data_IF_135821337314
#
_entry.id   IF_135821337314
#
_cell.length_a   1.000
_cell.length_b   1.000
_cell.length_c   1.000
_cell.angle_alpha   90.00
_cell.angle_beta   90.00
_cell.angle_gamma   90.00
#
_symmetry.space_group_name_H-M   'P 1'
#
loop_
_entity.id
_entity.type
_entity.pdbx_description
1 polymer ?
#
# COMPACT_ATOMS: atom_id res chain seq x y z
N UNK A 1 46.42 6.99 2.32
CA UNK A 1 44.63 6.95 1.89
C UNK A 1 43.93 7.89 2.77
N UNK A 2 43.97 8.59 2.53
CA UNK A 2 42.72 10.24 3.39
C UNK A 2 40.92 9.78 3.11
N UNK A 3 40.73 8.91 4.06
CA UNK A 3 39.66 9.13 3.92
C UNK A 3 38.40 9.90 3.79
N UNK A 4 38.38 10.88 2.81
CA UNK A 4 37.29 12.10 2.86
C UNK A 4 36.01 11.47 3.17
N UNK A 5 35.77 12.71 4.57
CA UNK A 5 34.72 12.62 5.59
C UNK A 5 33.71 13.32 4.74
N UNK A 6 32.94 12.38 3.67
CA UNK A 6 31.59 12.92 3.03
C UNK A 6 30.59 13.57 4.52
N UNK A 7 30.91 14.39 4.81
CA UNK A 7 29.72 15.22 5.77
C UNK A 7 28.46 14.86 5.39
N UNK A 8 27.66 14.14 4.90
CA UNK A 8 26.08 14.17 4.49
C UNK A 8 25.05 14.89 5.75
N UNK A 9 24.93 16.06 5.26
CA UNK A 9 24.18 17.01 5.62
C UNK A 9 22.68 16.83 5.13
N UNK A 10 22.35 15.11 5.14
CA UNK A 10 21.13 14.90 5.06
C UNK A 10 20.02 14.51 6.55
N UNK A 11 20.50 14.77 7.52
CA UNK A 11 19.53 15.05 8.55
C UNK A 11 18.22 15.54 8.33
N UNK A 12 18.32 16.88 8.00
CA UNK A 12 17.29 18.29 8.06
C UNK A 12 16.13 17.54 7.55
N UNK A 13 16.24 16.45 6.42
CA UNK A 13 14.89 16.29 5.39
C UNK A 13 14.00 14.93 6.56
N UNK A 14 14.75 14.04 6.87
CA UNK A 14 14.09 12.80 7.78
C UNK A 14 13.40 13.99 8.57
N UNK A 15 14.02 14.53 9.60
CA UNK A 15 13.02 15.59 10.64
C UNK A 15 12.11 16.48 9.86
N UNK A 16 12.66 17.28 9.16
CA UNK A 16 11.60 18.25 8.65
C UNK A 16 10.44 17.33 7.85
N UNK A 17 10.68 16.38 7.09
CA UNK A 17 9.00 15.65 6.64
C UNK A 17 8.60 14.98 8.21
N UNK A 18 8.84 14.55 9.36
CA UNK A 18 8.57 14.78 10.78
C UNK A 18 7.88 15.88 10.86
N UNK A 19 8.12 17.08 10.78
CA UNK A 19 8.25 18.23 11.85
C UNK A 19 6.66 18.54 10.72
N UNK A 20 6.70 19.01 8.91
CA UNK A 20 5.62 19.11 8.38
C UNK A 20 4.53 18.19 8.63
N UNK A 21 5.07 16.86 8.95
CA UNK A 21 3.38 16.10 9.05
C UNK A 21 3.30 16.43 10.31
N UNK A 22 3.55 16.84 11.55
CA UNK A 22 3.26 17.06 12.76
C UNK A 22 2.43 18.57 12.53
N UNK A 23 3.07 19.48 11.77
CA UNK A 23 2.14 20.89 12.13
C UNK A 23 1.00 20.46 10.98
N UNK A 24 0.66 19.86 9.77
CA UNK A 24 -0.23 19.00 9.36
C UNK A 24 -1.63 18.36 9.99
N UNK A 25 -0.96 17.47 10.52
CA UNK A 25 -1.97 17.00 12.04
C UNK A 25 -2.38 17.78 12.85
N UNK A 26 -1.38 18.61 13.53
CA UNK A 26 -1.88 19.52 14.94
C UNK A 26 -2.75 20.50 14.45
N UNK A 27 -2.60 20.87 13.07
CA UNK A 27 -4.06 21.57 12.06
C UNK A 27 -5.08 21.11 11.54
N UNK A 28 -5.18 20.50 11.36
CA UNK A 28 -6.42 19.25 11.30
C UNK A 28 -7.09 18.82 12.36
N UNK A 29 -6.13 18.46 13.69
CA UNK A 29 -6.48 18.45 14.95
C UNK A 29 -7.47 19.65 15.61
N UNK A 30 -6.89 20.53 15.56
CA UNK A 30 -7.48 21.95 15.71
C UNK A 30 -8.94 21.74 15.40
N UNK A 31 -8.82 22.28 13.35
CA UNK A 31 -9.75 21.98 12.79
C UNK A 31 -10.85 21.28 13.26
N UNK A 32 -10.74 19.89 13.47
CA UNK A 32 -11.81 19.15 14.00
C UNK A 32 -12.14 19.53 15.40
N UNK A 33 -10.83 19.78 16.44
CA UNK A 33 -11.67 20.24 17.77
C UNK A 33 -13.38 21.54 17.82
N UNK A 34 -12.57 22.30 16.83
CA UNK A 34 -13.73 23.46 16.40
C UNK A 34 -14.90 23.38 15.95
N UNK A 35 -14.62 22.60 15.07
CA UNK A 35 -16.41 22.24 13.71
C UNK A 35 -16.57 20.90 14.86
N UNK A 36 -16.09 20.60 15.06
CA UNK A 36 -16.90 19.11 15.80
C UNK A 36 -17.25 17.72 15.53
N UNK A 37 -16.93 18.23 14.26
CA UNK A 37 -16.50 16.77 13.12
C UNK A 37 -15.34 16.53 12.44
N UNK A 38 -15.15 15.36 11.89
CA UNK A 38 -13.85 15.28 10.97
C UNK A 38 -14.39 15.85 9.65
N UNK A 39 -13.15 16.23 8.96
CA UNK A 39 -13.55 16.56 7.57
C UNK A 39 -14.59 14.93 6.80
N UNK A 40 -15.46 15.48 6.18
CA UNK A 40 -16.28 14.49 5.42
C UNK A 40 -16.54 15.39 3.87
N UNK A 41 -15.82 14.51 2.85
CA UNK A 41 -16.17 15.24 1.34
C UNK A 41 -17.18 14.41 0.88
N UNK A 42 -18.06 14.58 0.30
CA UNK A 42 -19.46 13.80 -0.93
C UNK A 42 -20.24 14.42 -1.72
N UNK A 43 -20.24 13.32 -3.43
CA UNK A 43 -20.84 13.73 -3.93
C UNK A 43 -21.90 14.56 -3.73
N UNK A 44 -22.61 14.46 -3.34
CA UNK A 44 -24.16 15.21 -3.33
C UNK A 44 -24.08 15.10 -1.48
N UNK A 45 -24.96 16.13 -1.01
CA UNK A 45 -25.53 16.04 0.24
C UNK A 45 -26.64 15.14 0.76
N UNK A 46 -26.52 14.37 1.40
CA UNK A 46 -27.93 13.19 1.86
C UNK A 46 -27.71 13.29 3.50
N UNK A 47 -28.71 13.09 3.74
CA UNK A 47 -29.59 13.40 5.32
C UNK A 47 -29.67 11.50 5.61
N UNK A 48 -29.86 10.70 4.87
CA UNK A 48 -30.34 8.79 5.31
C UNK A 48 -30.26 8.50 3.87
N UNK A 49 -29.41 7.20 4.44
CA UNK A 49 -28.89 6.64 3.66
C UNK A 49 -29.93 6.14 2.08
N UNK A 50 -31.18 6.39 2.45
CA UNK A 50 -32.09 5.93 1.34
C UNK A 50 -32.55 6.71 0.25
N UNK A 51 -31.75 7.75 0.84
CA UNK A 51 -31.97 9.31 -0.40
C UNK A 51 -30.92 9.00 -1.58
N UNK A 52 -30.13 8.06 -1.17
CA UNK A 52 -28.55 7.81 -2.27
C UNK A 52 -29.00 6.17 -2.52
N UNK A 53 -29.53 5.44 -2.62
CA UNK A 53 -29.91 4.10 -3.21
C UNK A 53 -30.18 4.14 -4.74
N UNK A 54 -30.90 5.30 -5.52
CA UNK A 54 -31.32 5.82 -6.60
C UNK A 54 -30.14 6.34 -7.73
N UNK A 55 -28.94 7.07 -7.02
CA UNK A 55 -28.40 7.80 -7.79
C UNK A 55 -26.37 7.14 -7.58
N UNK A 56 -25.51 7.49 -8.25
CA UNK A 56 -24.51 7.39 -7.93
C UNK A 56 -24.03 8.65 -6.78
N UNK A 57 -23.41 8.03 -5.73
CA UNK A 57 -23.21 9.04 -4.60
C UNK A 57 -22.00 7.94 -3.95
N UNK A 58 -21.15 8.72 -3.65
CA UNK A 58 -19.53 8.88 -3.14
C UNK A 58 -19.41 8.98 -1.85
N UNK A 59 -18.44 9.42 -1.03
CA UNK A 59 -18.11 9.72 0.24
C UNK A 59 -16.47 9.37 0.69
N UNK A 60 -15.95 9.92 0.88
CA UNK A 60 -14.26 10.17 1.13
C UNK A 60 -14.49 10.95 3.06
N UNK A 61 -13.68 9.69 4.01
CA UNK A 61 -14.09 10.21 5.58
C UNK A 61 -12.49 10.91 5.54
N UNK A 62 -11.89 11.93 5.95
CA UNK A 62 -10.17 11.83 6.76
C UNK A 62 -10.53 11.96 8.01
N UNK A 63 -10.77 10.99 8.52
CA UNK A 63 -10.75 10.50 9.83
C UNK A 63 -11.58 9.44 10.16
N UNK A 64 -12.04 9.21 11.95
CA UNK A 64 -12.76 8.45 12.17
C UNK A 64 -13.64 8.97 13.12
N UNK A 65 -14.84 9.29 12.78
CA UNK A 65 -15.96 10.73 13.42
C UNK A 65 -16.46 9.85 14.93
N UNK A 66 -16.50 8.40 15.03
CA UNK A 66 -17.07 7.98 16.20
C UNK A 66 -15.89 8.17 17.19
N UNK A 67 -14.78 8.32 16.85
CA UNK A 67 -13.47 8.56 18.02
C UNK A 67 -13.34 9.82 18.22
N UNK A 68 -13.93 10.91 18.06
CA UNK A 68 -13.76 11.90 17.90
C UNK A 68 -14.19 12.90 18.79
N UNK A 69 -15.37 12.26 19.21
CA UNK A 69 -16.51 13.49 19.48
C UNK A 69 -15.90 13.28 21.21
N UNK A 70 -16.67 14.36 21.38
CA UNK A 70 -16.80 14.79 23.14
C UNK A 70 -14.94 14.86 24.05
N UNK A 71 -15.53 14.54 25.00
CA UNK A 71 -13.72 14.35 25.62
C UNK A 71 -12.54 13.54 24.88
N UNK A 72 -12.57 12.84 23.71
CA UNK A 72 -11.93 12.13 23.22
C UNK A 72 -10.60 13.33 22.24
N UNK A 73 -11.24 14.06 21.71
CA UNK A 73 -10.55 15.27 20.92
C UNK A 73 -9.51 15.20 21.50
N UNK A 74 -9.22 15.87 22.75
CA UNK A 74 -8.46 16.30 23.57
C UNK A 74 -7.42 15.35 23.92
N UNK A 75 -7.78 13.91 24.03
CA UNK A 75 -6.59 12.71 23.73
C UNK A 75 -5.95 12.77 22.95
N UNK A 76 -6.60 12.69 21.63
CA UNK A 76 -5.81 13.35 20.29
C UNK A 76 -5.10 14.16 19.95
N UNK A 77 -5.62 15.54 20.75
CA UNK A 77 -4.60 16.52 20.60
C UNK A 77 -3.52 16.43 21.25
N UNK A 78 -3.74 16.02 22.40
CA UNK A 78 -2.32 15.68 23.15
C UNK A 78 -0.92 15.08 22.60
N UNK A 79 -1.64 14.18 22.00
CA UNK A 79 -0.60 13.24 20.79
C UNK A 79 0.24 14.16 19.71
N UNK A 80 -0.99 15.05 19.19
CA UNK A 80 -0.33 16.06 18.14
C UNK A 80 0.91 17.19 18.51
N UNK A 81 0.49 17.74 19.68
CA UNK A 81 1.46 18.41 20.44
C UNK A 81 2.20 18.10 20.72
N UNK A 82 2.29 16.15 21.66
CA UNK A 82 3.76 15.42 21.87
C UNK A 82 4.55 15.64 20.65
N UNK A 83 3.93 14.98 19.60
CA UNK A 83 4.25 14.59 18.12
C UNK A 83 5.11 16.21 17.64
N UNK A 84 4.75 17.09 17.65
CA UNK A 84 5.28 18.08 16.93
C UNK A 84 6.61 18.83 17.97
N UNK A 85 6.27 18.63 19.26
CA UNK A 85 7.96 18.86 20.55
C UNK A 85 8.82 18.02 19.71
N UNK A 86 8.48 16.87 19.27
CA UNK A 86 9.31 15.51 19.19
C UNK A 86 9.88 15.63 18.60
N UNK A 87 9.16 15.82 16.75
CA UNK A 87 10.11 16.17 15.63
C UNK A 87 10.53 17.37 15.24
N UNK A 88 10.47 18.67 16.64
CA UNK A 88 10.72 20.21 16.39
C UNK A 88 11.92 19.99 17.17
N UNK A 89 11.99 18.75 18.28
CA UNK A 89 13.14 18.92 19.21
C UNK A 89 14.36 17.88 18.28
N UNK A 90 13.80 16.85 17.26
CA UNK A 90 14.73 16.44 16.66
C UNK A 90 15.28 17.58 15.30
N UNK A 91 14.36 18.46 14.84
CA UNK A 91 14.70 19.48 14.07
C UNK A 91 16.09 20.43 14.37
N UNK A 92 15.48 20.60 15.64
CA UNK A 92 16.51 21.61 16.03
C UNK A 92 17.70 21.16 16.72
N UNK A 93 18.13 19.91 17.33
CA UNK A 93 18.97 19.32 17.94
C UNK A 93 18.97 17.82 17.02
N UNK A 94 19.68 18.02 15.73
CA UNK A 94 19.70 16.38 15.45
C UNK A 94 20.43 15.69 15.79
N UNK A 95 20.47 14.61 16.20
CA UNK A 95 20.21 13.10 16.82
C UNK A 95 19.81 12.05 17.07
N UNK A 96 20.76 11.01 16.73
CA UNK A 96 20.35 9.77 16.27
C UNK A 96 19.08 9.03 17.71
N UNK A 97 18.29 9.27 18.08
CA UNK A 97 17.46 8.32 19.19
C UNK A 97 16.35 7.74 18.08
N UNK A 98 16.57 6.32 18.16
CA UNK A 98 15.81 5.44 18.48
C UNK A 98 14.32 5.50 19.20
N UNK A 99 14.52 6.27 20.36
CA UNK A 99 13.27 6.42 20.92
C UNK A 99 12.17 7.24 20.82
N UNK A 100 13.04 8.68 20.04
CA UNK A 100 12.17 9.98 19.89
C UNK A 100 11.80 9.45 18.17
N UNK A 101 12.30 8.61 17.24
CA UNK A 101 11.47 8.68 15.92
C UNK A 101 10.87 7.23 16.34
N UNK A 102 10.47 6.02 17.10
CA UNK A 102 9.63 5.54 17.78
C UNK A 102 8.04 6.08 18.00
N UNK A 103 8.81 7.27 18.78
CA UNK A 103 7.48 7.76 19.21
C UNK A 103 6.92 9.22 18.52
N UNK A 104 7.69 9.41 17.64
CA UNK A 104 6.75 9.98 16.09
C UNK A 104 6.37 9.20 15.42
N UNK A 105 6.60 7.69 15.05
CA UNK A 105 5.65 6.96 14.47
C UNK A 105 4.47 6.57 15.46
N UNK A 106 5.04 6.53 16.33
CA UNK A 106 3.35 5.73 17.66
C UNK A 106 2.84 7.38 17.77
N UNK A 107 2.99 8.40 18.26
CA UNK A 107 2.06 9.20 18.27
C UNK A 107 1.39 9.58 16.57
N UNK A 108 1.90 9.50 15.53
CA UNK A 108 1.77 9.79 14.03
C UNK A 108 0.50 8.32 13.76
N UNK A 109 0.74 7.65 14.30
CA UNK A 109 -0.17 6.48 14.09
C UNK A 109 -1.71 6.55 14.91
N UNK A 110 -1.56 7.19 16.57
CA UNK A 110 -2.22 7.43 17.28
C UNK A 110 -3.52 8.68 16.86
N UNK A 111 -2.94 9.77 15.82
CA UNK A 111 -3.40 10.77 15.33
C UNK A 111 -4.22 10.47 13.98
N UNK A 112 -4.49 9.16 13.70
CA UNK A 112 -5.17 9.26 12.39
C UNK A 112 -6.32 8.82 12.81
N UNK A 113 -7.25 8.88 13.80
CA UNK A 113 -8.79 9.09 14.70
C UNK A 113 -9.10 10.70 14.09
N UNK A 114 -8.47 11.59 14.36
CA UNK A 114 -8.40 12.70 14.21
C UNK A 114 -8.14 13.03 12.51
N UNK A 115 -8.43 12.23 11.75
CA UNK A 115 -7.91 12.59 9.97
C UNK A 115 -6.49 12.66 9.88
N UNK A 116 -6.01 12.65 10.71
CA UNK A 116 -3.76 12.38 10.62
C UNK A 116 -3.33 13.92 10.00
N UNK A 117 -4.62 15.32 9.72
CA UNK A 117 -3.85 16.13 8.94
C UNK A 117 -4.67 15.94 7.93
N UNK A 118 -4.66 15.13 6.35
CA UNK A 118 -5.36 15.07 5.60
C UNK A 118 -4.72 13.49 4.94
N UNK A 119 -4.36 12.47 6.05
CA UNK A 119 -3.77 11.54 5.68
C UNK A 119 -2.24 11.95 5.63
N UNK A 120 -2.07 12.67 4.90
CA UNK A 120 -0.97 12.81 4.32
C UNK A 120 0.03 13.84 5.98
N UNK A 121 -0.64 13.82 6.43
CA UNK A 121 0.67 14.31 7.93
C UNK A 121 1.44 13.18 8.18
N UNK A 122 0.13 12.16 8.53
CA UNK A 122 0.78 10.62 9.50
C UNK A 122 1.62 10.03 8.40
N UNK A 123 1.40 10.36 7.11
CA UNK A 123 2.15 9.71 6.18
C UNK A 123 3.99 9.85 6.21
N UNK A 124 3.54 11.57 5.73
CA UNK A 124 4.96 12.34 6.62
C UNK A 124 5.76 11.67 7.71
N UNK A 125 4.91 12.04 8.46
CA UNK A 125 5.65 11.62 9.80
C UNK A 125 6.01 10.34 10.29
N UNK A 126 5.55 9.76 9.88
CA UNK A 126 5.66 7.66 9.91
C UNK A 126 6.92 7.86 8.78
N UNK A 127 7.17 8.38 7.45
CA UNK A 127 7.87 8.05 6.42
C UNK A 127 9.23 8.84 7.20
N UNK A 128 9.02 10.83 8.26
CA UNK A 128 9.96 10.83 8.52
C UNK A 128 10.52 10.54 9.93
N UNK A 129 9.94 9.49 10.79
CA UNK A 129 10.65 8.92 11.88
C UNK A 129 10.85 7.23 11.33
N UNK A 130 10.72 6.76 10.65
CA UNK A 130 11.66 5.59 10.00
C UNK A 130 12.67 5.72 9.39
N UNK A 131 12.32 6.72 8.37
CA UNK A 131 13.93 6.99 8.15
C UNK A 131 14.73 7.85 9.06
N UNK A 132 14.49 8.08 10.13
CA UNK A 132 14.94 9.28 10.88
C UNK A 132 15.35 7.53 11.79
N UNK A 133 14.95 6.38 12.07
CA UNK A 133 15.70 5.17 12.42
C UNK A 133 16.73 5.09 11.83
N UNK A 134 17.09 5.12 10.64
CA UNK A 134 18.50 4.88 9.50
C UNK A 134 19.23 5.51 9.38
N UNK A 135 19.61 6.72 10.55
CA UNK A 135 20.46 7.47 10.67
C UNK A 135 21.37 6.70 10.35
N UNK A 136 22.88 7.11 9.66
CA UNK A 136 23.24 8.44 8.58
C UNK A 136 23.18 7.98 7.29
N UNK A 137 22.04 7.16 7.12
CA UNK A 137 21.61 7.02 5.46
C UNK A 137 21.51 7.79 4.72
N UNK A 138 21.03 8.14 3.59
CA UNK A 138 20.55 8.87 2.59
C UNK A 138 19.37 8.47 2.64
N UNK A 139 18.56 9.09 2.44
CA UNK A 139 17.22 8.90 2.63
C UNK A 139 16.55 7.89 1.61
N UNK A 140 17.05 7.94 0.47
CA UNK A 140 16.80 6.92 -0.91
C UNK A 140 17.43 5.34 -0.74
N UNK A 141 18.44 5.52 0.36
CA UNK A 141 18.81 4.36 0.64
C UNK A 141 18.60 3.34 1.65
N UNK A 142 17.37 4.41 2.97
CA UNK A 142 16.82 3.52 4.03
C UNK A 142 16.01 2.86 3.59
N UNK A 143 14.99 2.28 4.34
CA UNK A 143 14.38 0.72 4.30
C UNK A 143 12.87 1.71 3.55
N UNK A 144 12.35 2.48 3.76
CA UNK A 144 11.15 3.53 3.45
C UNK A 144 11.68 4.07 2.32
N UNK A 145 13.16 5.20 1.92
CA UNK A 145 13.42 5.55 0.95
C UNK A 145 13.31 4.72 0.01
N UNK A 146 14.03 3.49 -0.45
CA UNK A 146 13.53 2.11 -1.17
C UNK A 146 12.18 1.68 -1.49
N UNK A 147 11.63 1.65 -0.39
CA UNK A 147 9.72 1.35 -0.03
C UNK A 147 9.37 2.63 -1.34
N UNK A 148 9.27 4.13 -1.16
CA UNK A 148 8.73 5.17 -1.65
C UNK A 148 9.11 4.85 -3.18
N UNK A 149 10.54 4.73 -3.34
CA UNK A 149 11.08 4.73 -4.34
C UNK A 149 10.50 3.52 -5.77
N UNK A 150 10.80 2.13 -5.21
CA UNK A 150 9.32 1.37 -5.56
C UNK A 150 8.11 1.96 -6.08
N UNK A 151 7.41 2.75 -5.14
CA UNK A 151 6.36 2.75 -5.47
C UNK A 151 6.55 4.14 -6.64
N UNK A 152 7.52 4.70 -6.36
CA UNK A 152 7.93 5.53 -7.64
C UNK A 152 8.16 5.07 -9.07
N UNK A 153 8.46 4.13 -8.94
CA UNK A 153 8.46 3.15 -10.27
C UNK A 153 9.83 3.66 -10.64
N UNK A 154 11.14 3.29 -9.74
CA UNK A 154 12.38 3.78 -9.60
C UNK A 154 13.17 2.40 -10.40
N UNK A 155 13.50 2.72 -11.91
CA UNK A 155 13.77 1.54 -12.19
C UNK A 155 15.42 1.59 -12.02
N UNK A 156 16.15 2.43 -11.09
CA UNK A 156 17.78 2.15 -10.80
C UNK A 156 17.36 1.41 -9.36
N UNK A 157 16.65 1.33 -8.69
CA UNK A 157 15.90 0.71 -7.60
C UNK A 157 16.03 -0.79 -8.54
N UNK A 158 15.00 -0.81 -8.95
CA UNK A 158 14.81 -2.58 -9.18
C UNK A 158 16.61 -3.16 -9.96
N UNK A 159 17.10 -2.57 -10.68
CA UNK A 159 18.72 -2.60 -11.20
C UNK A 159 19.19 -2.93 -9.89
N UNK A 160 19.77 -2.24 -8.66
CA UNK A 160 20.59 -2.14 -8.19
C UNK A 160 20.00 -3.62 -6.70
N UNK A 161 18.42 -3.86 -6.72
CA UNK A 161 18.07 -4.63 -5.38
C UNK A 161 18.03 -6.34 -6.05
N UNK A 162 18.01 -6.39 -7.37
CA UNK A 162 17.95 -7.55 -8.24
C UNK A 162 19.58 -8.05 -8.37
N UNK A 163 20.71 -7.21 -8.06
CA UNK A 163 22.37 -7.35 -8.42
C UNK A 163 22.66 -8.18 -6.72
N UNK A 164 21.95 -7.66 -5.60
CA UNK A 164 22.40 -7.88 -4.27
C UNK A 164 21.34 -8.30 -3.34
N UNK A 165 22.58 -9.68 -3.69
CA UNK A 165 21.22 -10.68 -2.28
C UNK A 165 21.07 -10.26 -0.97
N UNK A 166 21.76 -9.14 -0.85
CA UNK A 166 21.48 -8.62 0.73
C UNK A 166 19.93 -7.88 1.06
N UNK A 167 19.76 -7.88 0.08
CA UNK A 167 18.27 -6.84 -0.10
C UNK A 167 16.96 -8.06 0.36
N UNK A 168 17.35 -9.33 -0.20
CA UNK A 168 16.27 -10.01 -0.27
C UNK A 168 15.19 -10.35 1.20
N UNK A 169 16.11 -9.99 2.39
CA UNK A 169 15.60 -9.70 4.00
C UNK A 169 14.58 -8.39 3.50
N UNK A 170 15.23 -7.17 2.89
CA UNK A 170 14.30 -6.07 2.83
C UNK A 170 13.35 -6.19 2.31
N UNK A 171 13.48 -6.82 1.21
CA UNK A 171 12.09 -7.27 0.36
C UNK A 171 11.38 -8.07 0.51
N UNK A 172 11.60 -9.02 1.66
CA UNK A 172 10.97 -9.73 2.18
C UNK A 172 9.35 -8.77 3.40
N UNK A 173 10.22 -8.08 3.82
CA UNK A 173 9.65 -6.81 4.76
C UNK A 173 9.01 -5.72 3.90
N UNK A 174 8.95 -5.61 2.63
CA UNK A 174 8.48 -4.66 1.75
C UNK A 174 6.56 -5.51 1.71
N UNK A 175 6.90 -7.25 1.27
CA UNK A 175 6.33 -7.98 1.23
C UNK A 175 5.12 -7.83 2.37
N UNK A 176 5.49 -8.07 3.69
CA UNK A 176 5.03 -8.40 4.93
C UNK A 176 4.47 -6.88 5.48
N UNK A 177 4.89 -6.18 4.88
CA UNK A 177 4.62 -4.11 5.77
C UNK A 177 3.21 -3.96 4.21
N UNK A 178 3.31 -4.06 3.26
CA UNK A 178 2.13 -3.96 2.11
C UNK A 178 1.08 -5.25 2.52
N UNK A 179 1.36 -5.93 2.22
CA UNK A 179 0.34 -7.05 3.21
C UNK A 179 -0.47 -7.24 4.27
N UNK A 180 0.52 -6.57 5.47
CA UNK A 180 -0.22 -6.35 6.95
C UNK A 180 -0.95 -5.08 6.24
N UNK A 181 -1.02 -4.03 5.47
CA UNK A 181 -1.60 -2.85 5.33
C UNK A 181 -2.48 -2.64 4.31
N UNK A 182 -2.64 -3.42 3.25
CA UNK A 182 -3.84 -4.16 2.25
C UNK A 182 -4.66 -5.16 3.62
N UNK A 183 -4.21 -6.29 3.82
CA UNK A 183 -4.93 -7.09 4.85
C UNK A 183 -5.40 -6.21 5.94
N UNK A 184 -5.12 -4.97 6.47
CA UNK A 184 -6.14 -4.11 7.68
C UNK A 184 -7.33 -3.71 6.75
N UNK A 185 -6.90 -2.86 5.68
CA UNK A 185 -7.65 -2.30 4.70
C UNK A 185 -8.63 -2.91 4.27
N UNK A 186 -8.45 -4.25 3.88
CA UNK A 186 -9.37 -4.81 3.38
C UNK A 186 -10.70 -5.62 4.78
N UNK A 187 -9.63 -5.70 5.57
CA UNK A 187 -10.62 -6.44 7.03
C UNK A 187 -11.49 -5.24 7.58
N UNK A 188 -11.06 -3.94 7.52
CA UNK A 188 -12.03 -3.17 8.29
C UNK A 188 -12.80 -2.75 7.17
N UNK A 189 -12.66 -2.85 5.87
CA UNK A 189 -13.65 -2.44 4.65
C UNK A 189 -14.62 -3.76 4.45
N UNK A 190 -14.19 -4.76 4.65
CA UNK A 190 -15.50 -5.86 4.49
C UNK A 190 -16.38 -5.81 6.08
N UNK A 191 -15.70 -5.64 6.93
CA UNK A 191 -16.35 -5.65 8.24
C UNK A 191 -18.07 -4.52 8.58
N UNK A 192 -17.32 -3.50 7.59
CA UNK A 192 -17.99 -1.95 7.65
C UNK A 192 -18.95 -2.62 6.35
N UNK A 193 -19.01 -3.33 5.62
CA UNK A 193 -19.70 -3.41 4.57
C UNK A 193 -21.07 -4.67 5.16
N UNK A 194 -20.02 -5.84 5.70
CA UNK A 194 -21.03 -6.36 6.76
C UNK A 194 -21.68 -5.99 7.33
N UNK A 195 -21.45 -4.96 8.53
CA UNK A 195 -22.28 -3.73 9.25
C UNK A 195 -23.49 -3.38 8.23
N UNK A 196 -23.21 -2.77 7.08
CA UNK A 196 -24.24 -2.22 6.74
C UNK A 196 -25.41 -3.33 6.20
N UNK A 197 -25.35 -4.50 5.29
CA UNK A 197 -25.81 -5.52 4.69
C UNK A 197 -26.88 -5.82 6.10
N UNK A 198 -26.46 -5.67 7.14
CA UNK A 198 -27.25 -6.64 8.22
C UNK A 198 -28.08 -5.99 9.58
N UNK A 199 -27.40 -4.76 9.32
CA UNK A 199 -27.74 -3.42 10.42
C UNK A 199 -28.27 -1.84 10.12
N UNK A 200 -29.69 -1.89 9.79
CA UNK A 200 -29.96 -0.46 8.74
C UNK A 200 -29.38 0.74 9.49
N UNK A 201 -29.12 1.01 10.95
CA UNK A 201 -28.32 2.24 11.34
C UNK A 201 -27.02 2.13 11.06
N UNK A 202 -26.23 1.18 10.59
CA UNK A 202 -24.98 1.06 10.78
C UNK A 202 -24.84 1.68 9.14
N UNK A 203 -25.76 1.78 8.56
CA UNK A 203 -25.73 1.97 7.10
C UNK A 203 -25.77 3.29 6.55
N UNK A 204 -26.50 4.01 8.01
CA UNK A 204 -26.75 5.77 8.40
C UNK A 204 -24.99 6.29 8.33
N UNK A 205 -24.77 5.21 9.50
CA UNK A 205 -23.29 5.66 10.30
C UNK A 205 -22.29 5.47 9.74
N UNK A 206 -22.38 4.65 8.06
CA UNK A 206 -21.02 4.44 7.61
C UNK A 206 -21.26 5.00 6.28
N UNK A 207 -22.17 5.57 5.99
CA UNK A 207 -22.33 6.40 4.56
C UNK A 207 -22.87 7.84 4.59
N UNK A 208 -23.25 8.36 5.70
CA UNK A 208 -23.88 9.55 6.25
C UNK A 208 -22.90 9.95 6.74
N UNK A 209 -22.46 9.67 8.21
CA UNK A 209 -21.49 9.84 9.19
C UNK A 209 -20.27 9.63 8.85
N UNK A 210 -19.45 8.27 8.33
CA UNK A 210 -18.87 7.69 7.60
C UNK A 210 -17.96 7.89 9.26
N UNK A 211 -18.67 6.99 9.92
CA UNK A 211 -17.86 6.42 11.18
C UNK A 211 -17.55 4.98 10.46
N UNK A 212 -16.11 4.74 11.17
CA UNK A 212 -16.17 3.30 10.26
C UNK A 212 -15.71 2.71 11.46
N UNK A 213 -16.27 1.40 11.15
CA UNK A 213 -16.73 0.42 12.93
C UNK A 213 -15.49 -0.52 12.74
N UNK A 214 -15.10 -0.89 13.98
CA UNK A 214 -13.79 -2.01 13.93
C UNK A 214 -14.05 -3.38 15.05
N UNK A 215 -14.04 -4.00 14.73
CA UNK A 215 -14.06 -5.81 15.88
C UNK A 215 -12.86 -6.27 15.35
N UNK A 216 -12.42 -7.01 16.66
CA UNK A 216 -11.27 -8.20 16.13
C UNK A 216 -11.08 -9.00 15.43
N UNK A 217 -11.96 -9.30 14.68
CA UNK A 217 -11.66 -9.85 13.74
C UNK A 217 -11.15 -9.35 12.12
N UNK A 218 -11.18 -7.87 12.18
CA UNK A 218 -10.75 -7.27 11.46
C UNK A 218 -9.08 -7.77 11.47
N UNK A 219 -8.32 -7.97 12.67
CA UNK A 219 -7.05 -9.07 12.64
C UNK A 219 -6.41 -9.83 12.13
N UNK A 220 -7.46 -10.69 11.49
CA UNK A 220 -7.15 -11.83 11.21
C UNK A 220 -6.51 -11.46 9.69
N UNK A 221 -7.29 -10.66 9.00
CA UNK A 221 -6.80 -10.36 7.63
C UNK A 221 -5.88 -10.29 7.28
N UNK A 222 -4.55 -9.20 8.08
CA UNK A 222 -3.24 -9.25 8.27
C UNK A 222 -2.97 -10.43 7.73
N UNK A 223 -2.96 -11.32 8.53
CA UNK A 223 -2.04 -12.41 8.92
C UNK A 223 -2.73 -13.40 7.66
N UNK A 224 -3.64 -13.30 7.17
CA UNK A 224 -4.33 -14.25 6.08
C UNK A 224 -3.42 -13.65 4.91
N UNK A 225 -3.42 -12.92 4.79
CA UNK A 225 -2.83 -11.50 3.48
C UNK A 225 -1.44 -11.79 3.43
N UNK A 226 -0.65 -11.56 4.19
CA UNK A 226 0.87 -12.34 4.61
C UNK A 226 1.06 -13.49 3.84
N UNK A 227 0.63 -14.54 4.68
CA UNK A 227 0.91 -15.78 4.01
C UNK A 227 0.45 -16.17 2.44
N UNK A 228 -0.70 -15.61 2.39
CA UNK A 228 -0.94 -15.86 0.76
C UNK A 228 -0.02 -14.85 -0.20
N UNK A 229 0.25 -13.73 0.32
CA UNK A 229 0.97 -13.16 -0.50
C UNK A 229 2.72 -13.83 -0.75
N UNK A 230 2.74 -14.49 0.53
CA UNK A 230 4.41 -15.19 0.11
C UNK A 230 4.06 -16.39 -0.44
N UNK A 231 2.70 -17.46 -0.89
CA UNK A 231 2.94 -18.04 -1.84
C UNK A 231 2.28 -17.96 -2.98
N UNK A 232 1.64 -16.70 -2.94
CA UNK A 232 1.80 -16.01 -4.39
C UNK A 232 3.07 -15.19 -5.17
N UNK A 233 3.12 -14.67 -4.41
CA UNK A 233 4.87 -14.30 -4.90
C UNK A 233 6.26 -15.18 -5.18
N UNK A 234 6.11 -16.39 -4.59
CA UNK A 234 7.11 -17.16 -5.23
C UNK A 234 6.44 -18.42 -5.87
N UNK A 235 4.94 -18.36 -6.19
CA UNK A 235 4.89 -18.87 -7.68
C UNK A 235 5.25 -17.38 -8.76
N UNK A 236 4.65 -16.50 -8.65
CA UNK A 236 5.18 -15.43 -9.66
C UNK A 236 6.35 -15.67 -9.86
N UNK A 237 6.99 -15.45 -8.81
CA UNK A 237 8.62 -15.28 -9.18
C UNK A 237 9.10 -16.72 -9.60
N UNK A 238 8.99 -17.79 -9.48
CA UNK A 238 9.14 -19.25 -9.94
C UNK A 238 8.76 -19.37 -11.94
N UNK A 239 7.43 -18.77 -12.06
CA UNK A 239 6.99 -18.54 -13.48
C UNK A 239 7.94 -17.60 -13.81
N UNK A 240 8.39 -16.45 -13.77
CA UNK A 240 9.09 -15.43 -13.92
C UNK A 240 10.72 -16.19 -14.58
N UNK A 241 11.35 -16.65 -13.29
CA UNK A 241 12.29 -17.68 -13.50
C UNK A 241 12.27 -18.61 -14.86
N UNK A 242 12.07 -19.15 -14.63
CA UNK A 242 11.16 -20.63 -15.70
C UNK A 242 11.23 -19.68 -17.24
N UNK A 243 10.35 -18.83 -16.98
CA UNK A 243 10.07 -18.74 -18.78
C UNK A 243 10.91 -17.62 -19.16
N UNK A 244 11.77 -16.57 -17.88
CA UNK A 244 12.74 -15.66 -18.20
C UNK A 244 13.94 -16.00 -18.08
N UNK A 245 14.60 -16.82 -17.65
CA UNK A 245 15.58 -17.14 -17.52
C UNK A 245 16.22 -18.41 -18.19
N UNK A 246 14.83 -19.59 -18.36
CA UNK A 246 15.11 -20.97 -18.87
C UNK A 246 14.68 -20.78 -20.34
N UNK A 247 13.63 -19.99 -20.98
CA UNK A 247 13.27 -20.42 -21.69
C UNK A 247 13.92 -19.12 -23.11
N UNK A 248 13.61 -17.66 -22.23
CA UNK A 248 14.24 -16.34 -22.79
C UNK A 248 16.14 -16.36 -22.88
N UNK A 249 16.47 -16.84 -21.28
CA UNK A 249 17.81 -16.48 -22.16
C UNK A 249 18.24 -15.57 -21.06
N UNK A 250 17.16 -14.78 -20.12
CA UNK A 250 17.52 -13.57 -19.71
C UNK A 250 18.91 -14.11 -18.33
N UNK A 251 19.47 -12.83 -17.65
CA UNK A 251 20.80 -13.42 -17.23
C UNK A 251 20.28 -13.17 -15.80
N UNK A 252 19.20 -13.05 -14.86
CA UNK A 252 18.95 -12.60 -13.81
C UNK A 252 19.15 -13.84 -12.94
N UNK A 253 19.10 -13.65 -11.41
CA UNK A 253 19.48 -15.00 -10.52
C UNK A 253 18.22 -15.04 -10.03
N UNK A 254 17.74 -16.02 -9.45
CA UNK A 254 16.20 -16.43 -8.71
C UNK A 254 16.07 -15.52 -7.50
N UNK A 255 17.25 -14.79 -7.02
CA UNK A 255 17.17 -14.22 -6.06
C UNK A 255 17.15 -12.94 -5.89
N UNK A 256 17.74 -12.50 -7.25
CA UNK A 256 17.79 -11.07 -7.70
C UNK A 256 16.27 -10.94 -8.07
N UNK A 257 15.67 -11.97 -9.06
CA UNK A 257 14.35 -11.81 -9.89
C UNK A 257 12.89 -11.61 -8.55
N UNK A 258 13.13 -12.52 -7.37
CA UNK A 258 12.52 -12.71 -6.22
C UNK A 258 12.53 -11.38 -5.15
N UNK A 259 13.95 -10.34 -5.53
CA UNK A 259 13.65 -9.31 -4.75
C UNK A 259 13.32 -8.20 -5.66
N UNK A 260 13.41 -8.20 -6.70
CA UNK A 260 12.73 -7.17 -7.28
C UNK A 260 10.69 -7.22 -7.83
N UNK A 261 10.51 -8.51 -7.77
CA UNK A 261 9.33 -8.64 -7.95
C UNK A 261 8.51 -8.32 -5.98
N UNK A 262 9.12 -8.40 -5.11
CA UNK A 262 8.85 -8.01 -3.90
C UNK A 262 8.53 -6.75 -3.80
N UNK A 263 9.82 -6.11 -4.41
CA UNK A 263 9.36 -4.55 -4.31
C UNK A 263 8.37 -3.70 -5.21
N UNK A 264 8.07 -4.62 -6.46
CA UNK A 264 6.80 -4.35 -7.36
C UNK A 264 5.63 -4.08 -6.36
N UNK A 265 5.54 -4.90 -5.31
CA UNK A 265 4.27 -5.66 -4.17
C UNK A 265 3.96 -4.18 -3.74
N UNK A 266 4.72 -3.28 -3.02
CA UNK A 266 5.25 -1.91 -3.34
C UNK A 266 3.68 -1.26 -2.61
N UNK A 267 2.70 -1.20 -3.93
CA UNK A 267 1.99 -0.17 -4.11
C UNK A 267 0.29 -1.03 -3.29
N UNK A 268 0.70 -2.43 -3.36
CA UNK A 268 -0.53 -2.73 -2.19
C UNK A 268 -0.92 -2.05 -0.98
N UNK A 269 0.35 -1.91 -0.28
CA UNK A 269 0.06 -1.30 0.99
C UNK A 269 -1.36 -0.05 0.65
N UNK A 270 -1.25 0.89 -0.53
CA UNK A 270 -2.20 1.95 -0.45
C UNK A 270 -3.55 1.10 -0.44
N UNK A 271 -3.76 0.09 -0.41
CA UNK A 271 -4.98 -0.40 -0.42
C UNK A 271 -5.29 -0.61 1.42
N UNK A 272 -4.73 0.01 2.44
CA UNK A 272 -5.28 0.53 3.50
C UNK A 272 -6.12 1.17 3.37
N UNK A 273 -6.26 2.43 2.51
CA UNK A 273 -7.32 3.11 2.46
C UNK A 273 -8.56 3.23 1.69
N UNK A 274 -8.98 1.75 1.77
CA UNK A 274 -10.10 1.25 1.09
C UNK A 274 -11.20 2.09 2.10
N UNK A 275 -10.92 1.23 3.87
CA UNK A 275 -12.61 2.05 4.48
C UNK A 275 -12.16 3.57 4.74
N UNK A 276 -11.72 4.36 3.48
CA UNK A 276 -12.14 5.83 3.94
C UNK A 276 -12.97 6.02 2.64
N UNK A 277 -13.24 4.94 1.72
CA UNK A 277 -14.27 5.58 0.45
C UNK A 277 -15.41 4.28 0.57
N UNK A 278 -16.87 5.21 0.55
CA UNK A 278 -17.70 4.30 -0.14
C UNK A 278 -18.66 4.70 -0.97
N UNK A 279 -19.55 3.88 -1.44
CA UNK A 279 -19.93 4.54 -2.45
C UNK A 279 -21.62 3.54 -2.67
N UNK A 280 -22.32 3.86 -2.63
CA UNK A 280 -24.22 3.45 -2.81
C UNK A 280 -24.52 2.39 -3.82
N UNK A 281 -23.40 2.05 -4.92
CA UNK A 281 -23.56 0.99 -6.01
C UNK A 281 -22.29 -0.13 -5.41
N UNK A 282 -23.14 -1.23 -5.54
CA UNK A 282 -22.01 -2.40 -5.32
C UNK A 282 -20.75 -2.40 -6.49
N UNK A 283 -20.75 -1.40 -7.66
CA UNK A 283 -19.64 -1.50 -8.18
C UNK A 283 -18.78 0.10 -7.94
N UNK A 284 -17.84 -0.19 -7.36
CA UNK A 284 -16.33 0.26 -7.83
C UNK A 284 -15.51 1.09 -7.35
N UNK A 285 -16.21 2.24 -6.53
CA UNK A 285 -15.11 3.76 -6.30
C UNK A 285 -13.97 3.13 -5.27
N UNK A 286 -14.66 2.50 -4.42
CA UNK A 286 -13.62 1.41 -3.62
C UNK A 286 -13.29 0.66 -4.19
N UNK A 287 -13.71 -0.28 -5.67
CA UNK A 287 -13.01 -1.19 -6.84
C UNK A 287 -11.60 -0.29 -7.18
N UNK A 288 -11.88 1.40 -6.91
CA UNK A 288 -10.86 1.90 -8.09
C UNK A 288 -9.73 2.17 -6.94
N UNK A 289 -9.75 2.46 -5.73
CA UNK A 289 -8.24 1.71 -4.88
C UNK A 289 -7.45 0.52 -5.44
N UNK A 290 -8.52 -0.52 -5.31
CA UNK A 290 -7.68 -1.66 -5.85
C UNK A 290 -7.30 -1.87 -7.01
N UNK A 291 -8.14 -1.07 -7.58
CA UNK A 291 -7.41 -1.06 -9.79
C UNK A 291 -6.37 -0.48 -9.93
N UNK A 292 -6.27 0.55 -9.45
CA UNK A 292 -5.40 1.63 -9.77
C UNK A 292 -4.25 0.79 -9.31
N UNK A 293 -4.43 0.18 -7.77
CA UNK A 293 -3.11 -0.08 -7.32
C UNK A 293 -2.37 -1.49 -7.83
N UNK A 294 -3.35 -2.68 -8.34
CA UNK A 294 -2.91 -3.34 -9.24
C UNK A 294 -2.10 -3.21 -10.36
N UNK A 295 -3.14 -2.15 -11.16
CA UNK A 295 -2.08 -1.64 -12.62
C UNK A 295 -1.30 -1.12 -12.14
N UNK A 296 -0.77 -0.36 -10.74
CA UNK A 296 0.62 -0.01 -10.22
C UNK A 296 1.70 -1.13 -10.04
N UNK A 297 0.92 -2.18 -9.42
CA UNK A 297 2.16 -3.45 -9.36
C UNK A 297 2.39 -4.00 -10.82
N UNK A 298 1.61 -4.10 -11.47
CA UNK A 298 1.91 -4.52 -12.70
C UNK A 298 2.34 -3.76 -13.64
N UNK A 299 2.56 -2.35 -13.54
CA UNK A 299 3.61 -1.64 -14.30
C UNK A 299 5.02 -1.48 -13.15
N UNK A 300 4.99 -1.58 -12.08
CA UNK A 300 5.69 -2.46 -11.49
C UNK A 300 6.69 -3.68 -11.32
N UNK A 301 5.90 -4.15 -11.52
CA UNK A 301 6.15 -6.07 -12.40
C UNK A 301 7.24 -5.74 -13.39
N UNK A 302 6.74 -5.13 -14.74
CA UNK A 302 7.11 -4.76 -15.73
C UNK A 302 8.89 -4.13 -15.71
N UNK A 303 8.80 -3.13 -15.07
CA UNK A 303 10.01 -2.73 -14.41
C UNK A 303 10.81 -3.63 -13.82
N UNK A 304 10.26 -4.53 -12.50
CA UNK A 304 11.03 -5.26 -12.05
C UNK A 304 11.58 -6.40 -13.05
N UNK A 305 11.20 -7.06 -13.57
CA UNK A 305 11.19 -7.98 -14.88
C UNK A 305 12.22 -7.57 -16.22
N UNK A 306 12.27 -6.51 -16.60
CA UNK A 306 13.42 -5.55 -17.18
C UNK A 306 14.23 -5.56 -16.73
N UNK A 307 14.37 -5.15 -15.61
CA UNK A 307 15.89 -4.82 -14.79
C UNK A 307 16.28 -5.53 -14.30
N UNK A 308 15.94 -7.04 -13.89
CA UNK A 308 16.08 -7.98 -12.99
C UNK A 308 16.69 -8.92 -14.12
N UNK A 309 16.00 -9.20 -15.25
CA UNK A 309 16.62 -9.57 -16.25
C UNK A 309 17.41 -9.53 -17.64
N UNK A 310 17.42 -8.11 -17.68
CA UNK A 310 18.05 -7.35 -18.70
C UNK A 310 17.39 -7.62 -19.90
N UNK A 311 16.44 -7.60 -20.59
CA UNK A 311 15.29 -8.20 -21.38
C UNK A 311 14.85 -6.75 -21.89
N UNK A 312 14.81 -6.74 -23.12
CA UNK A 312 13.93 -5.22 -23.92
C UNK A 312 12.35 -5.27 -22.97
N UNK A 313 11.86 -4.15 -23.42
CA UNK A 313 10.24 -3.71 -22.84
C UNK A 313 9.67 -4.75 -22.99
N UNK A 314 9.51 -4.95 -24.84
CA UNK A 314 8.65 -5.90 -25.54
C UNK A 314 8.83 -7.24 -24.92
N UNK A 315 9.67 -8.40 -24.53
CA UNK A 315 9.96 -9.01 -24.16
C UNK A 315 9.91 -9.06 -22.71
N UNK A 316 10.08 -8.19 -22.09
CA UNK A 316 9.26 -8.00 -20.29
C UNK A 316 7.35 -7.98 -20.13
N UNK A 317 7.08 -7.36 -21.23
CA UNK A 317 5.37 -6.98 -21.59
C UNK A 317 5.16 -8.80 -22.09
N UNK A 318 5.85 -9.46 -23.02
CA UNK A 318 5.44 -10.90 -23.36
C UNK A 318 5.57 -11.93 -21.90
N UNK A 319 6.78 -11.54 -21.46
CA UNK A 319 6.78 -12.53 -20.58
C UNK A 319 6.05 -12.73 -19.15
N UNK A 320 5.25 -11.40 -18.94
CA UNK A 320 4.43 -10.66 -17.85
C UNK A 320 2.85 -11.58 -18.37
N UNK A 321 2.42 -11.76 -19.64
CA UNK A 321 1.49 -11.86 -20.29
C UNK A 321 1.25 -13.14 -19.99
N UNK A 322 2.40 -14.20 -20.16
CA UNK A 322 2.36 -15.25 -19.89
C UNK A 322 2.82 -15.88 -18.54
N UNK A 323 3.44 -15.53 -17.83
CA UNK A 323 3.57 -15.78 -16.26
C UNK A 323 2.63 -14.96 -15.96
N UNK A 324 1.79 -14.04 -15.53
CA UNK A 324 0.89 -13.35 -14.93
C UNK A 324 -0.76 -14.16 -15.24
N UNK A 325 -0.51 -14.69 -16.33
CA UNK A 325 -1.87 -15.42 -17.22
C UNK A 325 -1.75 -16.81 -16.36
N UNK A 326 -0.40 -17.74 -16.30
CA UNK A 326 -0.64 -18.87 -15.47
C UNK A 326 -0.44 -18.57 -14.24
N UNK A 327 0.12 -17.34 -13.30
CA UNK A 327 -0.03 -17.03 -12.10
C UNK A 327 -1.49 -16.95 -11.60
N UNK A 328 -2.25 -15.86 -12.66
CA UNK A 328 -3.53 -15.55 -12.19
C UNK A 328 -4.65 -17.36 -12.27
N UNK A 329 -4.34 -17.70 -13.19
CA UNK A 329 -4.88 -19.20 -12.53
C UNK A 329 -4.85 -19.98 -11.67
N UNK A 330 -3.66 -20.31 -11.49
CA UNK A 330 -3.55 -21.26 -10.34
C UNK A 330 -4.04 -20.41 -8.95
N UNK A 331 -3.69 -18.87 -8.64
CA UNK A 331 -3.78 -18.07 -8.03
C UNK A 331 -5.44 -18.06 -7.77
N UNK A 332 -6.17 -17.46 -8.24
CA UNK A 332 -7.29 -17.52 -8.39
C UNK A 332 -8.52 -18.59 -8.54
N UNK A 333 -8.41 -19.42 -9.33
CA UNK A 333 -9.16 -20.67 -9.54
C UNK A 333 -8.49 -21.98 -8.85
N UNK A 334 -7.59 -21.93 -8.49
CA UNK A 334 -6.81 -22.87 -7.32
C UNK A 334 -6.73 -22.70 -6.01
N UNK A 335 -5.98 -21.70 -5.65
CA UNK A 335 -5.60 -21.39 -4.79
C UNK A 335 -6.62 -20.67 -3.19
N UNK A 336 -6.94 -19.71 -4.24
CA UNK A 336 -7.80 -18.49 -3.55
C UNK A 336 -9.41 -19.30 -2.98
N UNK A 337 -9.99 -19.61 -4.14
CA UNK A 337 -11.56 -20.95 -3.89
C UNK A 337 -11.60 -21.77 -3.11
N UNK A 338 -10.26 -22.47 -2.99
CA UNK A 338 -9.58 -23.86 -1.83
C UNK A 338 -9.90 -23.18 -0.48
N UNK A 339 -8.81 -22.11 0.00
CA UNK A 339 -9.12 -21.43 1.15
C UNK A 339 -9.99 -20.46 1.51
N UNK A 340 -10.58 -20.27 0.80
CA UNK A 340 -11.95 -19.17 0.95
C UNK A 340 -11.03 -17.94 1.49
N UNK A 341 -9.91 -17.50 1.04
CA UNK A 341 -9.72 -16.50 1.38
C UNK A 341 -10.68 -15.44 1.12
N UNK A 342 -10.71 -14.41 2.25
CA UNK A 342 -11.81 -13.12 2.45
C UNK A 342 -11.31 -12.15 1.69
N UNK A 343 -12.00 -11.00 1.12
CA UNK A 343 -11.23 -10.24 0.24
C UNK A 343 -12.46 -9.66 -0.88
N UNK A 344 -11.91 -8.65 -1.71
CA UNK A 344 -12.18 -8.59 -3.33
C UNK A 344 -11.49 -9.70 -4.11
N UNK A 345 -11.97 -9.96 -4.92
CA UNK A 345 -11.20 -10.85 -6.27
C UNK A 345 -12.00 -10.70 -7.19
N UNK A 346 -11.78 -10.64 -8.67
CA UNK A 346 -12.55 -10.76 -9.55
C UNK A 346 -12.97 -11.70 -10.14
N UNK A 347 -14.36 -12.64 -9.96
CA UNK A 347 -14.85 -13.67 -10.65
C UNK A 347 -15.31 -13.76 -12.26
N UNK A 348 -14.22 -14.12 -13.05
CA UNK A 348 -14.58 -13.91 -14.46
C UNK A 348 -15.59 -15.11 -14.98
N UNK A 349 -16.83 -15.11 -15.17
CA UNK A 349 -17.86 -16.00 -15.42
C UNK A 349 -17.93 -16.11 -17.15
N UNK A 350 -17.99 -17.28 -17.72
CA UNK A 350 -18.28 -18.70 -17.93
C UNK A 350 -16.18 -18.72 -17.38
N UNK A 351 -16.22 -19.75 -17.02
CA UNK A 351 -14.80 -19.94 -16.41
C UNK A 351 -13.72 -20.09 -18.24
N UNK A 352 -14.26 -20.28 -19.10
CA UNK A 352 -14.35 -20.42 -20.06
C UNK A 352 -13.45 -18.50 -21.12
N UNK A 353 -13.95 -17.92 -20.50
CA UNK A 353 -13.39 -16.71 -20.77
C UNK A 353 -11.74 -16.27 -20.20
N UNK A 354 -11.72 -16.75 -19.22
CA UNK A 354 -9.85 -17.08 -18.21
C UNK A 354 -8.93 -17.92 -19.54
N UNK A 355 -9.76 -18.81 -20.20
CA UNK A 355 -8.38 -19.68 -20.72
C UNK A 355 -8.10 -18.80 -22.55
N UNK A 356 -9.64 -18.06 -22.78
CA UNK A 356 -9.79 -17.48 -24.00
C UNK A 356 -8.61 -16.05 -23.40
N UNK A 357 -8.77 -15.26 -22.24
CA UNK A 357 -7.66 -14.31 -21.95
C UNK A 357 -6.17 -14.49 -21.91
N UNK A 358 -6.25 -15.51 -21.64
CA UNK A 358 -4.99 -16.65 -21.31
C UNK A 358 -4.26 -16.46 -22.91
N UNK A 359 -5.22 -17.16 -23.50
CA UNK A 359 -4.93 -17.67 -25.19
C UNK A 359 -4.42 -16.01 -25.76
N UNK A 360 -5.34 -15.28 -25.46
CA UNK A 360 -4.78 -13.72 -26.05
C UNK A 360 -3.32 -13.42 -25.44
N UNK A 361 -3.30 -13.81 -24.30
CA UNK A 361 -1.71 -13.19 -23.59
C UNK A 361 -0.70 -13.91 -23.90
N UNK A 362 -0.81 -15.60 -24.58
CA UNK A 362 0.14 -16.15 -25.21
C UNK A 362 0.31 -15.72 -26.30
N UNK A 363 -0.62 -15.05 -27.04
CA UNK A 363 -0.50 -14.95 -28.52
C UNK A 363 0.38 -13.43 -28.79
N UNK A 364 -0.68 -12.65 -27.63
CA UNK A 364 0.44 -11.16 -27.35
C UNK A 364 1.98 -11.23 -27.19
N UNK A 365 2.24 -12.52 -26.24
CA UNK A 365 3.61 -12.72 -25.74
C UNK A 365 4.26 -13.27 -27.19
N UNK A 366 3.58 -13.91 -27.87
CA UNK A 366 4.68 -14.57 -29.03
C UNK A 366 4.54 -13.05 -30.36
N UNK A 367 3.61 -12.18 -30.10
CA UNK A 367 4.22 -10.96 -31.24
C UNK A 367 4.89 -10.09 -30.83
N UNK A 368 5.11 -10.05 -29.27
CA UNK A 368 6.31 -9.46 -28.66
C UNK A 368 7.67 -9.51 -28.79
N UNK A 369 7.77 -11.14 -29.53
CA UNK A 369 8.94 -11.46 -29.84
C UNK A 369 9.70 -11.98 -28.51
N UNK A 370 9.13 -12.35 -28.02
CA UNK A 370 9.30 -13.09 -26.36
C UNK A 370 9.70 -14.56 -26.59
N UNK A 371 9.00 -15.13 -27.98
CA UNK A 371 9.30 -16.58 -27.92
C UNK A 371 10.95 -16.55 -29.09
N UNK A 372 11.20 -15.17 -29.71
CA UNK A 372 12.59 -15.26 -30.57
C UNK A 372 13.58 -15.08 -29.63
N UNK A 373 13.80 -16.75 -29.26
CA UNK A 373 15.56 -17.22 -29.06
C UNK A 373 16.57 -15.95 -29.16
N UNK A 374 17.02 -15.14 -28.59
CA UNK A 374 18.52 -14.24 -29.16
C UNK A 374 19.89 -15.18 -29.15
#
# INVERSE_FOLDING_TARGET
MQRIKIHYKEFPTAAFLATAGAWLILVNGLWVALNGSVIIIQSSPASYADEIQSTFWWRLSLGLPNYVGGMLIIVWLIFTVLLLFVAMSLLIKPKASLSLNVLIIFCSIMSIPIGGGFIIGSILSIIGGLAGIEWQKPIGETFVGRFIRALRLDSTLFSVVSKENKYLKHATWVLILANIGSGLGYGIYNYNLFMMDNYPEAKNVILILGGTLFDSSIFYYPIIYVGLAFIKWFILTTLIYMFGVKLKGGKGEFSGIATATAYAYAPAILQFFLPLVFSTQPTQWTGSVFWVTNIWIILSLLIAVKESLEISRSDAIGLLMISGGLYWIVTYKGIVPYFQVPGIWFTLEPSSFILLLFSMGAVLSTLTGFFNRR
#
